data_IF_794748164482
#
_entry.id   IF_794748164482
#
_cell.length_a   1.000
_cell.length_b   1.000
_cell.length_c   1.000
_cell.angle_alpha   90.00
_cell.angle_beta   90.00
_cell.angle_gamma   90.00
#
_symmetry.space_group_name_H-M   'P 1'
#
loop_
_entity.id
_entity.type
_entity.pdbx_description
1 polymer ?
#
# COMPACT_ATOMS: atom_id res chain seq x y z
N UNK A 1 58.86 32.87 -9.20
CA UNK A 1 57.95 33.11 -10.99
C UNK A 1 56.68 31.85 -10.93
N UNK A 2 55.80 32.61 -10.13
CA UNK A 2 54.40 32.39 -10.03
C UNK A 2 53.39 32.94 -11.08
N UNK A 3 53.16 31.56 -11.89
CA UNK A 3 52.46 32.04 -13.29
C UNK A 3 50.59 31.78 -12.47
N UNK A 4 49.86 33.04 -12.56
CA UNK A 4 48.34 33.17 -11.92
C UNK A 4 47.54 32.41 -13.65
N UNK A 5 46.99 32.20 -13.48
CA UNK A 5 45.79 31.04 -14.36
C UNK A 5 44.96 32.11 -14.51
N UNK A 6 43.53 32.59 -14.82
CA UNK A 6 42.77 33.47 -14.52
C UNK A 6 41.32 32.39 -15.58
N UNK A 7 40.61 32.29 -14.93
CA UNK A 7 39.46 31.37 -15.44
C UNK A 7 38.36 32.28 -16.85
N UNK A 8 38.31 31.88 -17.47
CA UNK A 8 37.41 32.83 -18.84
C UNK A 8 36.32 32.73 -17.95
N UNK A 9 35.48 33.67 -18.30
CA UNK A 9 34.09 34.69 -17.77
C UNK A 9 33.41 33.87 -18.90
N UNK A 10 31.98 33.18 -18.55
CA UNK A 10 30.79 32.77 -19.31
C UNK A 10 30.21 34.22 -19.63
N UNK A 11 29.61 34.53 -20.84
CA UNK A 11 28.46 35.70 -21.39
C UNK A 11 26.97 34.81 -20.80
N UNK A 12 26.94 35.93 -20.31
CA UNK A 12 24.93 35.71 -19.91
C UNK A 12 23.88 36.00 -20.86
N UNK A 13 23.67 34.86 -21.54
CA UNK A 13 22.11 35.08 -22.43
C UNK A 13 20.94 35.88 -21.60
N UNK A 14 20.61 36.32 -21.97
CA UNK A 14 19.30 37.35 -21.31
C UNK A 14 17.98 36.41 -22.31
N UNK A 15 16.78 35.64 -21.65
CA UNK A 15 16.15 35.11 -22.23
C UNK A 15 15.11 36.68 -22.33
N UNK A 16 13.95 36.39 -23.42
CA UNK A 16 13.11 37.47 -23.22
C UNK A 16 12.03 36.41 -23.06
N UNK A 17 10.67 37.13 -22.43
CA UNK A 17 9.25 36.77 -22.09
C UNK A 17 8.73 36.79 -23.38
N UNK A 18 8.23 35.66 -23.44
CA UNK A 18 7.43 35.22 -25.51
C UNK A 18 6.16 35.57 -24.38
N UNK A 19 5.19 37.02 -24.83
CA UNK A 19 3.54 37.01 -24.47
C UNK A 19 2.83 35.89 -25.54
N UNK A 20 1.81 35.02 -24.90
CA UNK A 20 0.89 34.21 -25.64
C UNK A 20 -0.63 34.79 -25.22
N UNK A 21 -0.76 35.79 -26.35
CA UNK A 21 -2.21 36.12 -25.49
C UNK A 21 -3.44 35.35 -26.46
N UNK A 22 -3.80 34.57 -25.58
CA UNK A 22 -4.85 33.96 -25.47
C UNK A 22 -6.56 33.94 -26.04
N UNK A 23 -6.98 34.34 -26.98
CA UNK A 23 -8.19 34.25 -27.43
C UNK A 23 -9.13 33.75 -26.66
N UNK A 24 -10.30 34.39 -26.01
CA UNK A 24 -11.30 33.67 -25.01
C UNK A 24 -12.58 33.66 -26.01
N UNK A 25 -12.79 32.69 -26.57
CA UNK A 25 -14.36 32.25 -27.33
C UNK A 25 -15.16 31.70 -26.17
N UNK A 26 -16.03 32.63 -26.49
CA UNK A 26 -17.29 32.57 -25.35
C UNK A 26 -18.12 31.93 -26.55
N UNK A 27 -19.30 30.48 -26.56
CA UNK A 27 -20.16 30.13 -27.23
C UNK A 27 -21.05 29.97 -26.13
N UNK A 28 -22.25 30.90 -26.56
CA UNK A 28 -23.39 31.03 -25.99
C UNK A 28 -24.03 29.76 -26.35
N UNK A 29 -24.97 29.29 -25.40
CA UNK A 29 -26.04 27.94 -25.71
C UNK A 29 -27.16 28.55 -25.93
N UNK A 30 -28.07 28.37 -26.51
CA UNK A 30 -29.74 28.58 -26.59
C UNK A 30 -30.49 27.77 -26.00
N UNK A 31 -31.40 28.15 -24.84
CA UNK A 31 -32.60 27.64 -24.45
C UNK A 31 -33.30 26.97 -25.50
N UNK A 32 -33.70 25.93 -25.46
CA UNK A 32 -35.08 25.35 -25.75
C UNK A 32 -35.67 24.33 -24.64
N UNK A 33 -36.93 24.97 -24.32
CA UNK A 33 -37.46 24.22 -23.03
C UNK A 33 -38.89 23.56 -24.05
N UNK A 34 -39.23 22.23 -23.05
CA UNK A 34 -40.09 21.97 -22.95
C UNK A 34 -40.89 21.15 -22.09
N UNK A 35 -41.92 21.89 -21.14
CA UNK A 35 -42.76 21.44 -20.00
C UNK A 35 -44.08 20.87 -20.80
N UNK A 36 -44.91 20.16 -19.77
CA UNK A 36 -45.20 18.96 -19.35
C UNK A 36 -46.57 18.20 -19.51
N UNK A 37 -46.39 17.60 -18.80
CA UNK A 37 -47.63 16.39 -18.98
C UNK A 37 -47.86 15.90 -17.73
N UNK A 38 -48.83 16.05 -17.23
CA UNK A 38 -49.40 15.10 -15.84
C UNK A 38 -50.10 14.01 -16.56
N UNK A 39 -50.34 12.74 -15.52
CA UNK A 39 -51.57 12.34 -15.28
C UNK A 39 -51.32 11.28 -13.81
N UNK A 40 -51.38 12.17 -12.70
CA UNK A 40 -52.60 12.00 -12.11
C UNK A 40 -52.91 10.50 -12.02
N UNK A 41 -52.99 9.59 -10.79
CA UNK A 41 -54.06 8.89 -9.70
C UNK A 41 -53.61 7.13 -9.67
N UNK A 42 -53.40 7.25 -8.30
CA UNK A 42 -53.67 5.63 -8.26
C UNK A 42 -53.09 5.24 -6.61
N UNK A 43 -53.87 5.45 -5.60
CA UNK A 43 -53.63 5.38 -4.35
C UNK A 43 -54.95 4.61 -3.84
N UNK A 44 -55.14 3.60 -3.19
CA UNK A 44 -54.67 2.76 -1.69
C UNK A 44 -55.32 1.50 -2.24
N UNK A 45 -55.13 0.62 -1.14
CA UNK A 45 -55.17 1.23 -0.15
C UNK A 45 -54.02 0.60 1.08
N UNK A 46 -54.24 0.85 2.36
CA UNK A 46 -53.37 0.81 3.67
C UNK A 46 -54.00 -0.76 4.57
N UNK A 47 -53.51 -1.04 4.68
CA UNK A 47 -53.96 -2.52 5.69
C UNK A 47 -52.71 -2.39 7.29
N UNK A 48 -53.21 -2.33 7.61
CA UNK A 48 -52.33 -1.96 9.00
C UNK A 48 -52.80 -3.70 9.51
N UNK A 49 -51.59 -3.57 10.21
CA UNK A 49 -51.38 -4.71 12.00
C UNK A 49 -51.13 -6.22 11.94
N UNK A 50 -50.21 -6.39 12.85
CA UNK A 50 -49.87 -5.89 14.51
C UNK A 50 -48.30 -6.45 14.79
N UNK A 51 -47.80 -5.54 15.75
CA UNK A 51 -47.25 -5.64 16.55
C UNK A 51 -46.82 -6.85 16.88
N UNK A 52 -45.89 -7.45 16.99
CA UNK A 52 -45.10 -8.75 17.61
C UNK A 52 -44.06 -7.98 18.58
N UNK A 53 -43.81 -7.76 19.73
CA UNK A 53 -42.30 -7.29 20.34
C UNK A 53 -41.41 -8.98 20.49
N UNK A 54 -40.65 -9.02 19.30
CA UNK A 54 -39.65 -10.49 19.55
C UNK A 54 -38.31 -9.28 20.26
N UNK A 55 -38.55 -9.73 21.39
CA UNK A 55 -37.16 -9.36 22.35
C UNK A 55 -36.04 -10.34 21.72
N UNK A 56 -34.81 -9.56 20.90
CA UNK A 56 -33.74 -10.32 20.32
C UNK A 56 -32.99 -10.27 21.52
N UNK A 57 -33.13 -11.54 22.18
CA UNK A 57 -31.70 -11.90 23.13
C UNK A 57 -30.73 -11.69 22.06
N UNK A 58 -29.63 -11.18 23.01
CA UNK A 58 -28.09 -11.02 22.45
C UNK A 58 -27.88 -12.49 22.76
N UNK A 59 -27.60 -13.10 22.08
CA UNK A 59 -26.90 -14.46 21.55
C UNK A 59 -25.70 -14.18 22.01
N UNK A 60 -24.75 -14.35 23.57
CA UNK A 60 -23.06 -13.99 23.51
C UNK A 60 -22.32 -14.88 22.74
N UNK A 61 -20.90 -14.22 21.73
CA UNK A 61 -20.15 -14.93 21.55
C UNK A 61 -20.20 -15.99 20.17
N UNK A 62 -20.36 -15.37 19.23
CA UNK A 62 -19.45 -16.17 18.00
C UNK A 62 -17.99 -15.64 18.55
N UNK A 63 -17.61 -16.42 19.34
CA UNK A 63 -16.01 -16.47 19.15
C UNK A 63 -15.82 -17.04 17.86
N UNK A 64 -14.70 -15.81 17.50
CA UNK A 64 -14.32 -16.68 16.13
C UNK A 64 -12.77 -17.80 16.48
N UNK A 65 -13.55 -19.14 16.06
CA UNK A 65 -12.69 -20.05 15.48
C UNK A 65 -11.79 -19.70 14.76
N UNK A 66 -10.92 -19.41 14.68
CA UNK A 66 -9.59 -19.15 14.16
C UNK A 66 -9.33 -20.67 14.79
N UNK A 67 -8.72 -21.42 13.83
CA UNK A 67 -7.74 -22.67 14.17
C UNK A 67 -6.47 -22.10 14.55
N UNK A 68 -5.67 -22.63 15.34
CA UNK A 68 -4.75 -22.62 16.36
C UNK A 68 -3.18 -22.22 15.27
N UNK A 69 -3.18 -21.05 14.88
CA UNK A 69 -1.83 -20.77 13.76
C UNK A 69 -1.77 -19.88 12.75
N UNK A 70 -2.92 -19.41 12.64
CA UNK A 70 -3.94 -18.32 11.87
C UNK A 70 -3.39 -16.90 12.79
N UNK A 71 -2.61 -15.90 12.11
CA UNK A 71 -2.15 -14.64 12.70
C UNK A 71 -3.13 -13.71 12.57
N UNK A 72 -3.84 -13.18 13.29
CA UNK A 72 -4.74 -11.81 12.64
C UNK A 72 -4.30 -10.90 12.15
N UNK A 73 -5.20 -10.96 10.73
CA UNK A 73 -4.38 -9.74 9.89
C UNK A 73 -3.99 -10.46 8.41
N UNK A 74 -3.54 -12.00 8.56
CA UNK A 74 -2.77 -12.50 7.39
C UNK A 74 -3.80 -12.66 6.35
N UNK A 75 -3.70 -12.57 5.29
CA UNK A 75 -4.33 -12.69 3.85
C UNK A 75 -4.17 -14.26 3.54
N UNK A 76 -5.38 -14.76 2.61
CA UNK A 76 -5.38 -16.40 2.57
C UNK A 76 -4.10 -16.88 1.62
N UNK A 77 -3.68 -16.23 0.89
CA UNK A 77 -2.61 -16.78 -0.29
C UNK A 77 -0.99 -16.00 0.05
N UNK A 78 -1.13 -15.24 1.05
CA UNK A 78 0.30 -15.13 2.22
C UNK A 78 0.99 -16.36 2.57
N UNK A 79 2.73 -16.55 1.93
CA UNK A 79 2.90 -17.68 2.49
C UNK A 79 3.35 -17.43 3.63
N UNK A 80 3.40 -18.93 4.56
CA UNK A 80 3.60 -19.48 6.17
C UNK A 80 4.39 -18.22 6.33
N UNK A 81 4.44 -17.29 7.64
CA UNK A 81 5.14 -16.58 7.96
C UNK A 81 6.59 -17.65 8.65
N UNK A 82 8.02 -17.39 9.01
CA UNK A 82 8.70 -18.44 9.08
C UNK A 82 8.76 -19.00 10.71
N UNK A 83 8.35 -20.35 10.79
CA UNK A 83 8.62 -20.54 11.72
C UNK A 83 9.56 -20.37 13.02
N UNK A 84 9.43 -20.65 14.11
CA UNK A 84 10.25 -19.42 14.71
C UNK A 84 11.98 -20.14 14.84
N UNK A 85 12.48 -19.37 14.04
CA UNK A 85 13.94 -19.53 13.75
C UNK A 85 15.09 -18.97 14.37
N UNK A 86 16.26 -19.00 13.86
CA UNK A 86 17.07 -18.16 14.84
C UNK A 86 17.30 -16.70 14.74
N UNK A 87 16.60 -16.25 13.70
CA UNK A 87 16.11 -14.66 13.55
C UNK A 87 15.11 -14.25 14.77
N UNK A 88 15.10 -12.79 14.88
CA UNK A 88 14.20 -12.19 16.48
C UNK A 88 13.56 -11.06 16.14
N UNK A 89 13.14 -10.19 16.97
CA UNK A 89 12.68 -9.13 16.71
C UNK A 89 13.74 -7.72 16.41
N UNK A 90 15.16 -8.16 17.06
CA UNK A 90 16.40 -7.49 16.42
C UNK A 90 16.50 -7.45 14.94
N UNK A 91 15.95 -8.59 14.35
CA UNK A 91 16.31 -8.63 12.73
C UNK A 91 15.69 -8.36 11.96
N UNK A 92 13.90 -8.36 12.44
CA UNK A 92 13.33 -7.83 11.76
C UNK A 92 11.88 -8.29 11.88
N UNK A 93 12.00 -9.94 12.87
CA UNK A 93 10.22 -10.53 13.40
C UNK A 93 9.73 -9.45 14.01
N UNK A 94 8.35 -9.35 13.39
CA UNK A 94 7.29 -8.48 14.67
C UNK A 94 6.09 -9.69 14.84
N UNK A 95 5.90 -9.22 16.10
CA UNK A 95 4.44 -9.78 16.40
C UNK A 95 3.61 -9.38 15.73
N UNK A 96 1.64 -9.67 15.61
CA UNK A 96 0.93 -9.37 15.26
C UNK A 96 0.27 -8.30 15.93
N UNK A 97 -0.10 -7.19 15.08
CA UNK A 97 -1.04 -6.26 15.42
C UNK A 97 0.38 -4.70 15.55
N UNK A 98 1.37 -4.57 15.17
CA UNK A 98 2.13 -3.89 15.17
C UNK A 98 1.65 -2.89 14.21
N UNK A 99 1.80 -1.55 14.40
CA UNK A 99 1.42 -0.14 14.34
C UNK A 99 2.55 0.00 13.36
N UNK A 100 2.31 1.32 12.40
CA UNK A 100 3.51 2.40 11.71
C UNK A 100 4.21 3.22 12.72
N UNK A 101 2.99 2.87 13.97
CA UNK A 101 3.67 4.28 15.14
C UNK A 101 4.52 3.38 16.30
N UNK A 102 4.68 2.19 15.90
CA UNK A 102 5.54 0.92 16.98
C UNK A 102 6.90 1.47 17.17
N UNK A 103 7.69 2.59 17.67
CA UNK A 103 9.03 2.96 17.27
C UNK A 103 10.10 1.77 18.02
N UNK A 104 9.75 1.24 19.10
CA UNK A 104 10.24 -0.47 19.67
C UNK A 104 10.82 -1.46 18.50
N UNK A 105 10.26 -1.64 16.94
CA UNK A 105 10.09 -2.62 16.47
C UNK A 105 11.33 -1.93 15.07
N UNK A 106 12.69 -2.40 15.35
CA UNK A 106 13.24 -2.06 14.21
C UNK A 106 13.10 -2.25 12.46
N UNK A 107 12.13 -3.50 12.65
CA UNK A 107 11.19 -3.84 11.03
C UNK A 107 10.56 -2.44 10.59
N UNK A 108 10.12 -1.88 11.98
CA UNK A 108 9.61 -0.05 11.53
C UNK A 108 10.52 0.73 11.67
N UNK A 109 11.16 0.87 12.23
CA UNK A 109 12.03 2.52 12.29
C UNK A 109 12.85 2.14 11.55
N UNK A 110 13.89 0.61 10.92
CA UNK A 110 14.79 1.02 9.60
C UNK A 110 14.35 1.05 8.50
N UNK A 111 12.72 1.05 8.47
CA UNK A 111 11.86 1.67 7.34
C UNK A 111 13.10 3.22 6.81
N UNK A 112 12.42 3.11 5.21
CA UNK A 112 13.36 4.39 4.83
C UNK A 112 12.76 5.36 5.30
N UNK A 113 13.21 6.64 5.85
CA UNK A 113 12.37 8.00 6.60
C UNK A 113 11.08 8.33 5.63
N UNK A 114 11.21 8.03 4.08
CA UNK A 114 9.89 9.05 3.72
C UNK A 114 9.17 7.64 3.42
N UNK A 115 9.37 6.49 3.01
CA UNK A 115 8.62 5.30 3.19
C UNK A 115 7.82 5.40 4.75
N UNK A 116 8.21 5.46 5.47
CA UNK A 116 8.13 5.53 7.16
C UNK A 116 6.89 6.48 7.21
N UNK A 117 7.25 7.72 6.68
CA UNK A 117 6.65 9.19 6.84
C UNK A 117 5.03 9.01 5.69
N UNK A 118 5.51 7.92 4.62
CA UNK A 118 4.13 8.13 3.76
C UNK A 118 3.18 6.96 4.28
N UNK A 119 3.90 5.95 4.89
CA UNK A 119 2.97 4.77 5.66
C UNK A 119 2.09 5.06 6.76
N UNK A 120 2.97 6.12 7.53
CA UNK A 120 2.20 6.94 8.86
C UNK A 120 0.99 8.14 8.44
N UNK A 121 1.14 8.88 7.49
CA UNK A 121 0.09 9.45 6.51
C UNK A 121 -1.02 8.44 6.39
N UNK A 122 -0.77 7.77 5.46
CA UNK A 122 -1.66 6.68 5.45
C UNK A 122 -2.33 6.52 6.33
N UNK A 123 -1.61 5.58 7.16
CA UNK A 123 -2.79 4.99 8.26
C UNK A 123 -3.33 6.02 9.11
N UNK A 124 -2.67 7.39 9.57
CA UNK A 124 -3.43 8.69 10.18
C UNK A 124 -5.09 8.56 8.89
N UNK A 125 -4.79 8.36 7.92
CA UNK A 125 -5.89 8.84 6.85
C UNK A 125 -6.60 7.52 7.01
N UNK A 126 -6.82 6.21 6.83
CA UNK A 126 -7.64 4.92 7.21
C UNK A 126 -7.61 5.07 8.78
N UNK A 127 -7.56 5.36 9.43
CA UNK A 127 -7.96 5.62 10.60
C UNK A 127 -9.37 6.27 11.01
N UNK A 128 -9.07 7.01 9.86
CA UNK A 128 -10.45 8.44 9.94
C UNK A 128 -11.49 7.34 9.21
N UNK A 129 -11.50 6.36 8.31
CA UNK A 129 -12.19 5.66 7.53
C UNK A 129 -12.31 4.21 8.76
N UNK A 130 -12.33 4.18 9.44
CA UNK A 130 -12.09 2.90 10.61
C UNK A 130 -11.12 1.58 10.57
N UNK A 131 -10.55 1.82 8.97
CA UNK A 131 -8.99 0.77 9.45
C UNK A 131 -8.02 1.29 9.68
N UNK A 132 -7.30 0.17 10.27
CA UNK A 132 -6.08 -0.19 10.88
C UNK A 132 -5.01 -0.25 10.29
N UNK A 133 -4.03 -0.19 9.87
CA UNK A 133 -2.91 -0.34 8.79
C UNK A 133 -1.42 -0.84 10.15
N UNK A 134 -1.62 -2.49 10.01
CA UNK A 134 -0.99 -3.29 10.50
C UNK A 134 0.37 -3.48 9.89
N UNK A 135 1.25 -3.45 10.51
CA UNK A 135 3.17 -3.82 9.78
C UNK A 135 3.10 -5.49 9.79
N UNK A 136 3.28 -6.41 8.44
CA UNK A 136 3.16 -7.24 8.72
C UNK A 136 4.39 -7.94 8.89
N UNK A 137 5.29 -6.75 7.60
CA UNK A 137 7.16 -6.74 7.78
C UNK A 137 7.34 -5.66 7.42
N UNK A 138 8.38 -5.23 7.55
CA UNK A 138 9.43 -3.63 7.49
C UNK A 138 10.68 -4.82 7.01
N UNK A 139 11.66 -3.47 7.65
CA UNK A 139 13.04 -3.92 7.35
C UNK A 139 13.18 -5.46 7.93
N UNK A 140 14.25 -6.03 6.94
CA UNK A 140 14.97 -7.42 7.47
C UNK A 140 16.46 -7.18 7.75
N UNK A 141 17.17 -7.80 8.65
CA UNK A 141 18.31 -8.32 8.38
C UNK A 141 18.07 -9.07 7.58
N UNK A 142 19.82 -8.37 6.60
CA UNK A 142 20.39 -9.73 6.13
C UNK A 142 20.03 -11.33 6.39
N UNK A 143 19.87 -11.67 7.62
CA UNK A 143 20.42 -12.86 7.91
C UNK A 143 18.65 -13.64 7.84
N UNK A 144 18.18 -12.76 8.51
CA UNK A 144 16.25 -13.05 8.25
C UNK A 144 16.16 -13.25 7.20
N UNK A 145 16.36 -12.25 6.36
CA UNK A 145 16.22 -12.72 4.89
C UNK A 145 16.83 -13.72 4.13
N UNK A 146 18.10 -14.43 4.07
CA UNK A 146 18.28 -15.56 4.07
C UNK A 146 18.22 -16.87 4.66
N UNK A 147 17.23 -16.40 6.31
CA UNK A 147 16.26 -17.79 6.46
C UNK A 147 14.82 -17.88 5.90
N UNK A 148 14.79 -16.46 5.45
CA UNK A 148 13.27 -16.87 4.51
C UNK A 148 13.20 -17.26 3.01
N UNK A 149 14.72 -16.74 2.60
CA UNK A 149 14.96 -17.49 1.45
C UNK A 149 14.86 -19.35 1.32
N UNK A 150 15.45 -20.00 2.41
CA UNK A 150 16.20 -21.19 2.33
C UNK A 150 14.73 -21.74 2.79
N UNK A 151 14.00 -21.43 3.64
CA UNK A 151 12.47 -21.64 4.00
C UNK A 151 11.71 -22.00 2.87
N UNK A 152 11.58 -20.75 1.94
CA UNK A 152 11.06 -21.03 0.69
C UNK A 152 11.36 -21.91 -0.64
N UNK A 153 12.99 -21.94 -0.71
CA UNK A 153 13.79 -23.00 -1.26
C UNK A 153 12.58 -24.15 -0.44
N UNK A 154 12.61 -24.82 0.42
CA UNK A 154 12.22 -25.68 0.83
C UNK A 154 10.40 -25.96 0.82
N UNK A 155 9.56 -25.05 0.68
CA UNK A 155 8.48 -24.82 0.89
C UNK A 155 7.82 -24.66 -0.57
N UNK A 156 8.93 -24.60 -1.58
CA UNK A 156 8.39 -24.49 -3.06
C UNK A 156 9.05 -25.38 -3.78
N UNK A 157 10.03 -26.16 -3.28
CA UNK A 157 10.76 -27.08 -3.96
C UNK A 157 12.19 -26.69 -4.94
N UNK A 158 11.59 -25.51 -5.65
CA UNK A 158 13.21 -24.93 -6.67
C UNK A 158 13.12 -23.76 -6.27
N UNK A 159 14.22 -23.42 -6.12
CA UNK A 159 15.30 -21.67 -6.22
C UNK A 159 14.11 -20.74 -6.85
N UNK A 160 13.71 -21.40 -8.44
CA UNK A 160 12.78 -20.72 -9.53
C UNK A 160 11.70 -20.20 -8.80
N UNK A 161 11.14 -21.13 -8.28
CA UNK A 161 9.56 -20.95 -7.57
C UNK A 161 9.31 -19.88 -6.21
N UNK A 162 10.62 -20.22 -5.85
CA UNK A 162 11.33 -19.60 -4.02
C UNK A 162 11.01 -18.02 -4.46
N UNK A 163 11.57 -17.58 -5.79
CA UNK A 163 11.67 -16.44 -6.17
C UNK A 163 10.90 -15.53 -6.75
N UNK A 164 9.83 -16.58 -6.92
CA UNK A 164 8.50 -15.61 -7.09
C UNK A 164 7.53 -15.07 -6.05
N UNK A 165 8.06 -15.59 -4.43
CA UNK A 165 7.48 -14.83 -3.36
C UNK A 165 8.80 -14.37 -2.61
N UNK A 166 9.86 -14.79 -2.88
CA UNK A 166 11.49 -14.18 -1.90
C UNK A 166 12.50 -14.14 -2.77
N UNK A 167 12.67 -12.66 -2.36
CA UNK A 167 14.01 -12.13 -3.02
C UNK A 167 15.39 -12.52 -2.31
N UNK A 168 16.25 -12.76 -3.37
CA UNK A 168 17.66 -12.79 -2.22
C UNK A 168 18.07 -11.79 -1.24
N UNK A 169 19.09 -11.80 -1.17
CA UNK A 169 19.34 -10.89 0.17
C UNK A 169 20.01 -9.42 -0.56
N UNK A 170 20.71 -9.78 -1.28
CA UNK A 170 21.32 -8.38 -2.58
C UNK A 170 19.86 -7.80 -3.11
N UNK A 171 18.94 -8.42 -3.47
CA UNK A 171 18.21 -7.46 -3.94
C UNK A 171 16.66 -7.22 -3.08
N UNK A 172 16.47 -7.87 -2.31
CA UNK A 172 15.36 -7.72 -1.29
C UNK A 172 15.15 -6.13 -0.96
N UNK A 173 14.07 -5.43 -1.16
CA UNK A 173 13.69 -4.08 -1.03
C UNK A 173 13.48 -4.07 0.57
N UNK A 174 13.50 -5.04 1.37
CA UNK A 174 13.19 -5.16 2.68
C UNK A 174 14.43 -5.16 3.48
N UNK A 175 15.35 -5.75 2.76
CA UNK A 175 16.49 -5.59 3.34
C UNK A 175 17.32 -4.14 3.41
N UNK A 176 16.81 -3.10 2.44
CA UNK A 176 17.27 -1.69 2.09
C UNK A 176 16.32 -0.91 2.75
N UNK A 177 15.55 -1.08 3.51
CA UNK A 177 14.16 -0.97 4.03
C UNK A 177 12.83 0.09 2.91
N UNK A 178 13.20 -0.47 1.90
CA UNK A 178 12.28 0.46 1.19
C UNK A 178 11.04 -0.32 0.70
N UNK A 179 10.42 -1.51 1.82
CA UNK A 179 9.15 -2.10 1.45
C UNK A 179 8.86 -2.42 2.37
N UNK A 180 7.32 -2.23 2.78
CA UNK A 180 6.35 -2.86 3.81
C UNK A 180 5.54 -3.38 3.50
N UNK A 181 5.22 -4.91 3.90
CA UNK A 181 4.09 -5.40 4.08
C UNK A 181 2.96 -5.25 4.71
N UNK A 182 1.96 -4.84 4.54
CA UNK A 182 0.66 -4.03 5.24
C UNK A 182 -0.49 -5.10 5.37
N UNK A 183 -1.05 -5.60 6.59
CA UNK A 183 -2.09 -6.73 6.81
C UNK A 183 -3.23 -5.50 7.35
N UNK A 184 -4.87 -6.18 7.51
CA UNK A 184 -5.19 -6.96 6.98
C UNK A 184 -5.69 -6.98 5.80
N UNK A 185 -6.62 -7.61 5.46
CA UNK A 185 -7.37 -7.01 4.13
C UNK A 185 -8.16 -5.79 3.68
N UNK A 186 -8.79 -5.94 5.10
CA UNK A 186 -9.19 -4.37 4.64
C UNK A 186 -7.96 -3.38 4.60
N UNK A 187 -6.89 -3.48 5.37
CA UNK A 187 -5.99 -2.59 5.15
C UNK A 187 -5.63 -2.68 3.78
N UNK A 188 -5.08 -3.53 3.27
CA UNK A 188 -4.92 -3.82 1.74
C UNK A 188 -5.54 -3.31 0.31
N UNK A 189 -7.12 -2.96 0.49
CA UNK A 189 -8.02 -2.93 0.32
C UNK A 189 -8.01 -1.39 0.10
N UNK A 190 -8.15 -0.62 1.22
CA UNK A 190 -7.90 0.87 1.75
C UNK A 190 -6.47 0.98 0.85
N UNK A 191 -5.64 0.78 1.09
CA UNK A 191 -4.18 0.72 0.24
C UNK A 191 -4.01 1.17 -1.32
N UNK A 192 -5.08 0.13 -1.95
CA UNK A 192 -5.35 -0.16 -3.69
C UNK A 192 -5.91 0.85 -3.66
N UNK A 193 -6.78 1.61 -3.52
CA UNK A 193 -7.90 2.68 -3.48
C UNK A 193 -7.04 3.97 -3.58
N UNK A 194 -6.43 4.47 -1.99
CA UNK A 194 -6.29 5.17 -1.57
C UNK A 194 -4.59 5.75 -1.34
N UNK A 195 -3.88 4.67 -1.28
CA UNK A 195 -2.26 4.27 -1.44
C UNK A 195 -1.73 5.34 -2.22
N UNK A 196 -1.83 5.33 -3.52
CA UNK A 196 -0.94 6.25 -4.65
C UNK A 196 -1.52 8.21 -4.51
N UNK A 197 -1.93 8.34 -3.46
CA UNK A 197 -2.24 9.99 -2.97
C UNK A 197 -1.15 9.67 -1.94
N UNK A 198 -0.58 8.94 -1.44
CA UNK A 198 0.55 8.86 -0.15
C UNK A 198 1.90 8.43 -0.88
N UNK A 199 1.78 8.31 -2.37
CA UNK A 199 2.86 7.63 -2.79
C UNK A 199 3.14 5.62 -2.95
N UNK A 200 2.09 5.27 -1.45
CA UNK A 200 2.06 4.08 -1.60
C UNK A 200 2.17 3.29 -2.63
N UNK A 201 2.28 2.00 -3.10
CA UNK A 201 2.20 1.36 -4.35
C UNK A 201 2.54 -0.34 -4.02
N UNK A 202 1.30 -1.05 -4.63
CA UNK A 202 1.13 -2.19 -4.61
C UNK A 202 2.81 -2.42 -5.51
N UNK A 203 3.71 -3.28 -5.61
CA UNK A 203 4.34 -3.42 -6.30
C UNK A 203 4.35 -4.87 -7.42
N UNK A 204 3.53 -5.79 -6.61
CA UNK A 204 3.53 -7.41 -7.30
C UNK A 204 2.19 -7.55 -7.04
N UNK A 205 1.43 -8.21 -8.05
CA UNK A 205 0.23 -8.59 -8.03
C UNK A 205 -0.04 -10.24 -7.46
N UNK A 206 1.08 -10.37 -7.48
CA UNK A 206 0.53 -11.92 -6.03
C UNK A 206 1.07 -11.49 -4.68
N UNK A 207 1.23 -10.33 -4.67
CA UNK A 207 1.76 -9.65 -3.02
C UNK A 207 0.80 -8.41 -2.91
N UNK A 208 -0.66 -8.57 -2.69
CA UNK A 208 -1.50 -7.65 -2.65
C UNK A 208 -0.94 -6.91 -1.49
N UNK A 209 -0.31 -7.12 -0.59
CA UNK A 209 0.06 -6.85 1.01
C UNK A 209 1.41 -5.95 1.01
N UNK A 210 2.75 -6.02 -0.39
CA UNK A 210 3.60 -5.88 -0.25
C UNK A 210 3.86 -4.11 -1.28
N UNK A 211 3.78 -3.23 -0.47
CA UNK A 211 3.78 -1.80 -0.93
C UNK A 211 5.06 -0.83 -0.58
N UNK A 212 5.95 -0.22 -1.74
CA UNK A 212 6.76 0.33 -1.44
C UNK A 212 6.67 1.92 -2.04
N UNK A 213 7.41 2.91 -1.89
CA UNK A 213 7.20 4.08 -2.08
C UNK A 213 7.46 4.57 -3.72
N UNK A 214 6.54 5.05 -4.49
CA UNK A 214 6.54 6.00 -5.52
C UNK A 214 6.50 7.36 -5.58
N UNK A 215 7.32 8.05 -5.56
CA UNK A 215 6.75 9.25 -4.88
C UNK A 215 6.12 10.50 -6.10
N UNK A 216 6.09 9.84 -7.42
CA UNK A 216 5.29 10.82 -8.51
C UNK A 216 3.82 10.00 -8.36
N UNK A 217 3.28 8.86 -7.91
CA UNK A 217 2.46 8.20 -7.60
C UNK A 217 1.32 8.81 -7.30
N UNK A 218 1.18 10.08 -6.36
CA UNK A 218 0.73 11.08 -6.18
C UNK A 218 -0.04 12.12 -7.36
N UNK A 219 0.95 12.29 -8.54
CA UNK A 219 0.53 12.74 -9.46
C UNK A 219 0.43 12.19 -10.58
N UNK A 220 0.27 10.48 -10.60
CA UNK A 220 0.57 10.24 -11.59
C UNK A 220 0.24 8.63 -11.83
N UNK A 221 -0.47 8.72 -10.70
CA UNK A 221 -1.18 6.79 -10.26
C UNK A 221 0.54 6.39 -9.70
N UNK A 222 0.21 4.71 -9.47
CA UNK A 222 0.96 3.70 -9.49
C UNK A 222 1.64 3.34 -10.59
N UNK A 223 2.67 2.88 -11.03
CA UNK A 223 3.22 1.94 -12.09
C UNK A 223 2.47 0.74 -12.35
N UNK A 224 2.37 0.24 -13.51
CA UNK A 224 1.89 -0.88 -13.48
C UNK A 224 2.40 -2.21 -12.73
N UNK A 225 1.73 -3.12 -11.95
CA UNK A 225 2.42 -4.22 -11.21
C UNK A 225 3.21 -5.21 -11.76
N UNK A 226 4.11 -5.89 -11.40
CA UNK A 226 5.13 -7.07 -11.95
C UNK A 226 4.13 -8.09 -11.89
N UNK A 227 3.98 -9.36 -12.44
CA UNK A 227 3.36 -10.50 -11.84
C UNK A 227 3.92 -10.78 -10.47
N UNK A 228 4.43 -11.05 -10.31
CA UNK A 228 5.70 -11.30 -8.94
C UNK A 228 7.17 -10.52 -9.08
N UNK A 229 7.43 -11.18 -7.92
CA UNK A 229 9.10 -10.65 -7.66
C UNK A 229 10.27 -11.27 -8.63
N UNK A 230 9.77 -12.42 -9.18
CA UNK A 230 10.56 -12.70 -9.97
C UNK A 230 10.70 -12.39 -11.79
N UNK A 231 9.61 -11.51 -11.62
CA UNK A 231 9.54 -10.38 -13.35
C UNK A 231 9.99 -9.16 -12.64
N UNK A 232 10.48 -8.82 -11.77
CA UNK A 232 10.88 -7.51 -11.59
C UNK A 232 12.78 -7.14 -11.68
N UNK A 233 12.92 -6.98 -12.76
CA UNK A 233 14.38 -6.28 -13.13
C UNK A 233 15.11 -6.08 -11.86
N UNK A 234 14.90 -5.76 -11.08
CA UNK A 234 15.60 -5.56 -9.84
C UNK A 234 15.75 -6.21 -8.80
N UNK A 235 15.49 -7.72 -9.05
CA UNK A 235 15.34 -9.11 -8.33
C UNK A 235 16.69 -9.66 -9.10
N UNK A 236 16.74 -9.28 -10.05
CA UNK A 236 18.07 -10.12 -11.28
C UNK A 236 19.19 -9.58 -11.47
N UNK A 237 19.77 -8.74 -10.61
CA UNK A 237 21.24 -8.43 -10.31
C UNK A 237 21.52 -9.04 -9.48
#
# INVERSE_FOLDING_TARGET
MFSRHHPPTRPHTRATPVAVLGTVIALMAVLSGCSPEEASAGAPPSVAKPLAHASSERTPDSASLHPPGERPGRLPDEPPGPAHGASGVADGQLPDGVEPFDDTYPAVTRLDPALLSALREAARAAERDDVTLYVNSGWRSSTYQQQLLDEADTTYGTSHDAARWVASVDASPHVSGEAVDVGDADATTWLSEHGAGYGLCQVYANEPWHYELRPHASARGCPAMYADPSRDPRMQQ
#
